data_IF_587457547680
#
_entry.id   IF_587457547680
#
_cell.length_a   1.000
_cell.length_b   1.000
_cell.length_c   1.000
_cell.angle_alpha   90.00
_cell.angle_beta   90.00
_cell.angle_gamma   90.00
#
_symmetry.space_group_name_H-M   'P 1'
#
loop_
_entity.id
_entity.type
_entity.pdbx_description
1 polymer ?
#
# COMPACT_ATOMS: atom_id res chain seq x y z
N UNK A 1 11.47 -15.04 -13.23
CA UNK A 1 11.96 -14.12 -11.65
C UNK A 1 13.59 -14.46 -11.85
N UNK A 2 14.40 -15.50 -11.24
CA UNK A 2 15.58 -15.08 -11.37
C UNK A 2 16.42 -13.80 -12.30
N UNK A 3 16.36 -14.03 -13.35
CA UNK A 3 16.87 -13.15 -14.61
C UNK A 3 16.05 -11.30 -13.91
N UNK A 4 14.60 -11.68 -13.27
CA UNK A 4 14.28 -10.02 -13.70
C UNK A 4 15.46 -9.72 -12.70
N UNK A 5 15.76 -10.83 -11.10
CA UNK A 5 16.35 -9.92 -10.29
C UNK A 5 17.68 -9.56 -10.24
N UNK A 6 18.19 -10.42 -11.20
CA UNK A 6 19.60 -10.01 -11.77
C UNK A 6 19.71 -9.12 -12.09
N UNK A 7 19.00 -9.01 -13.52
CA UNK A 7 18.55 -7.58 -13.73
C UNK A 7 18.71 -6.38 -13.14
N UNK A 8 17.45 -6.38 -11.97
CA UNK A 8 17.94 -4.91 -11.31
C UNK A 8 18.70 -5.03 -10.54
N UNK A 9 19.33 -5.87 -9.54
CA UNK A 9 20.66 -6.10 -9.17
C UNK A 9 22.32 -5.69 -9.86
N UNK A 10 21.89 -5.88 -11.49
CA UNK A 10 23.14 -4.94 -12.27
C UNK A 10 22.69 -3.80 -12.20
N UNK A 11 21.33 -3.46 -12.90
CA UNK A 11 21.23 -2.24 -12.58
C UNK A 11 21.47 -0.60 -11.52
N UNK A 12 21.32 -1.48 -10.19
CA UNK A 12 21.23 -0.96 -9.26
C UNK A 12 23.26 -1.34 -8.74
N UNK A 13 24.20 -2.10 -9.17
CA UNK A 13 25.48 -1.95 -9.25
C UNK A 13 25.87 -0.88 -10.40
N UNK A 14 25.24 -0.62 -11.44
CA UNK A 14 25.58 0.30 -12.42
C UNK A 14 25.92 1.21 -11.93
N UNK A 15 24.18 2.06 -11.61
CA UNK A 15 23.85 2.66 -11.30
C UNK A 15 24.86 3.69 -9.90
N UNK A 16 25.30 2.78 -8.62
CA UNK A 16 25.85 2.78 -8.18
C UNK A 16 27.30 2.80 -7.85
N UNK A 17 27.76 2.62 -9.40
CA UNK A 17 29.28 2.62 -9.56
C UNK A 17 29.62 3.57 -10.15
N UNK A 18 28.69 4.32 -10.68
CA UNK A 18 29.39 5.73 -11.22
C UNK A 18 29.57 6.95 -10.03
N UNK A 19 30.15 7.64 -9.58
CA UNK A 19 30.36 8.55 -8.48
C UNK A 19 29.22 9.88 -9.01
N UNK A 20 29.25 10.50 -7.86
CA UNK A 20 28.43 11.52 -7.41
C UNK A 20 28.73 12.82 -8.50
N UNK A 21 29.65 13.36 -9.34
CA UNK A 21 29.88 14.70 -10.21
C UNK A 21 28.79 14.55 -11.13
N UNK A 22 28.07 13.88 -11.99
CA UNK A 22 27.05 14.37 -12.48
C UNK A 22 25.92 13.47 -12.22
N UNK A 23 25.96 13.80 -11.06
CA UNK A 23 23.99 12.91 -10.35
C UNK A 23 23.41 13.94 -10.23
N UNK A 24 23.14 15.13 -9.87
CA UNK A 24 22.31 15.97 -9.13
C UNK A 24 21.50 16.77 -10.05
N UNK A 25 21.65 16.84 -11.02
CA UNK A 25 20.83 16.75 -12.57
C UNK A 25 20.33 15.83 -12.86
N UNK A 26 20.74 14.69 -12.82
CA UNK A 26 20.41 13.52 -13.25
C UNK A 26 19.06 12.99 -12.16
N UNK A 27 19.10 13.14 -11.02
CA UNK A 27 18.56 12.93 -9.87
C UNK A 27 17.37 13.39 -10.36
N UNK A 28 17.31 14.88 -10.43
CA UNK A 28 16.11 15.85 -10.73
C UNK A 28 14.85 15.25 -11.61
N UNK A 29 15.34 14.51 -12.96
CA UNK A 29 15.03 14.66 -14.13
C UNK A 29 14.44 12.48 -13.39
N UNK A 30 15.25 12.34 -13.03
CA UNK A 30 14.84 10.76 -12.25
C UNK A 30 13.93 10.65 -10.98
N UNK A 31 13.70 11.72 -10.27
CA UNK A 31 12.50 11.99 -9.27
C UNK A 31 11.31 13.18 -9.84
N UNK A 32 11.80 13.71 -10.56
CA UNK A 32 10.59 14.75 -11.09
C UNK A 32 9.59 14.00 -12.31
N UNK A 33 10.19 13.39 -12.92
CA UNK A 33 9.74 12.91 -14.02
C UNK A 33 8.66 11.46 -13.79
N UNK A 34 8.91 10.78 -12.78
CA UNK A 34 8.21 9.48 -12.44
C UNK A 34 6.97 10.02 -11.88
N UNK A 35 7.44 11.45 -10.31
CA UNK A 35 6.28 12.00 -9.62
C UNK A 35 5.39 12.28 -10.61
N UNK A 36 5.64 13.24 -11.73
CA UNK A 36 4.45 14.05 -12.66
C UNK A 36 3.57 12.74 -13.80
N UNK A 37 4.62 11.80 -13.90
CA UNK A 37 3.99 10.46 -14.67
C UNK A 37 2.85 10.38 -13.53
N UNK A 38 3.00 9.76 -12.47
CA UNK A 38 2.08 9.13 -11.59
C UNK A 38 1.27 9.86 -11.23
N UNK A 39 1.49 11.14 -11.19
CA UNK A 39 0.42 12.23 -11.36
C UNK A 39 -0.50 12.32 -12.38
N UNK A 40 -0.28 12.20 -13.39
CA UNK A 40 -0.86 12.03 -14.49
C UNK A 40 -1.83 10.64 -14.40
N UNK A 41 -1.48 9.54 -14.27
CA UNK A 41 -1.91 8.24 -14.25
C UNK A 41 -3.13 8.29 -13.33
N UNK A 42 -2.96 9.04 -12.13
CA UNK A 42 -4.03 9.38 -11.05
C UNK A 42 -4.87 10.18 -11.34
N UNK A 43 -4.97 11.20 -11.90
CA UNK A 43 -5.60 11.93 -12.12
C UNK A 43 -6.75 11.82 -13.61
N UNK A 44 -5.95 10.55 -14.70
CA UNK A 44 -6.49 10.19 -15.10
C UNK A 44 -7.68 8.88 -14.66
N UNK A 45 -7.09 8.17 -14.01
CA UNK A 45 -7.89 7.52 -13.58
C UNK A 45 -9.18 7.54 -12.35
N UNK A 46 -8.58 8.78 -11.70
CA UNK A 46 -9.72 9.64 -10.89
C UNK A 46 -10.32 10.16 -11.85
N UNK A 47 -10.16 10.89 -13.47
CA UNK A 47 -11.57 11.12 -13.91
C UNK A 47 -12.11 10.13 -14.78
N UNK A 48 -11.75 8.64 -14.79
CA UNK A 48 -12.37 7.84 -15.44
C UNK A 48 -13.60 7.56 -14.35
N UNK A 49 -13.63 7.14 -13.51
CA UNK A 49 -14.53 6.57 -12.37
C UNK A 49 -15.62 7.41 -12.30
N UNK A 50 -16.69 6.64 -12.80
CA UNK A 50 -17.47 7.30 -12.71
C UNK A 50 -18.37 7.47 -11.07
N UNK A 51 -18.08 6.53 -10.35
CA UNK A 51 -18.69 6.31 -8.98
C UNK A 51 -18.23 7.31 -8.15
N UNK A 52 -18.57 7.93 -7.74
CA UNK A 52 -18.48 8.70 -6.29
C UNK A 52 -16.81 8.14 -5.67
N UNK A 53 -15.91 8.88 -5.80
CA UNK A 53 -14.91 8.68 -5.56
C UNK A 53 -15.54 9.24 -3.88
N UNK A 54 -16.05 8.61 -3.18
CA UNK A 54 -16.64 8.18 -1.69
C UNK A 54 -15.17 8.14 -1.19
N UNK A 55 -14.02 8.72 -1.12
CA UNK A 55 -13.35 8.37 0.00
C UNK A 55 -14.36 8.91 1.04
N UNK A 56 -14.81 7.77 1.62
CA UNK A 56 -15.39 7.88 2.72
C UNK A 56 -15.11 8.57 4.00
N UNK A 57 -14.90 9.90 3.49
CA UNK A 57 -14.70 11.19 4.53
C UNK A 57 -15.89 11.16 5.67
N UNK A 58 -16.84 10.44 5.57
CA UNK A 58 -17.86 10.61 6.57
C UNK A 58 -17.64 9.48 6.87
N UNK A 59 -16.97 8.51 6.99
CA UNK A 59 -16.40 7.53 8.11
C UNK A 59 -16.15 8.38 9.34
N UNK A 60 -17.19 7.55 10.52
CA UNK A 60 -17.49 8.36 11.60
C UNK A 60 -15.73 8.37 12.54
N UNK A 61 -15.42 10.09 12.39
CA UNK A 61 -13.98 10.38 12.87
C UNK A 61 -13.86 9.83 14.49
N UNK A 62 -14.91 9.73 15.08
CA UNK A 62 -15.01 9.00 16.08
C UNK A 62 -14.68 7.17 16.70
N UNK A 63 -15.07 7.01 15.21
CA UNK A 63 -14.78 5.34 15.33
C UNK A 63 -13.39 5.07 14.59
N UNK A 64 -12.66 6.22 13.70
CA UNK A 64 -11.66 5.74 13.48
C UNK A 64 -10.63 5.97 14.54
N UNK A 65 -10.64 7.08 15.67
CA UNK A 65 -9.87 7.30 16.85
C UNK A 65 -10.06 6.46 18.12
N UNK A 66 -11.21 5.45 17.88
CA UNK A 66 -11.31 4.41 19.12
C UNK A 66 -10.72 2.95 18.79
N UNK A 67 -10.43 2.91 17.35
CA UNK A 67 -10.36 1.61 16.79
C UNK A 67 -9.05 1.20 16.74
N UNK A 68 -8.23 0.56 17.66
CA UNK A 68 -6.64 -0.27 17.71
C UNK A 68 -6.30 -0.36 15.83
N UNK A 69 -6.60 -0.94 14.99
CA UNK A 69 -6.44 -1.29 14.29
C UNK A 69 -5.61 0.34 13.56
N UNK A 70 -6.53 1.03 13.55
CA UNK A 70 -5.76 2.64 12.52
C UNK A 70 -5.07 2.98 13.17
N UNK A 71 -4.63 3.18 14.56
CA UNK A 71 -3.32 3.89 15.46
C UNK A 71 -2.34 2.55 14.79
N UNK A 72 -2.69 1.19 14.69
CA UNK A 72 -1.83 0.00 14.03
C UNK A 72 -1.37 0.83 12.56
N UNK A 73 -2.14 1.08 11.81
CA UNK A 73 -1.52 1.57 10.50
C UNK A 73 -0.80 3.06 10.50
N UNK A 74 -1.46 3.81 11.12
CA UNK A 74 -0.88 5.13 11.12
C UNK A 74 0.49 5.04 11.59
N UNK A 75 0.93 4.19 12.81
CA UNK A 75 1.93 4.25 13.23
C UNK A 75 3.08 3.25 12.77
N UNK A 76 2.40 2.07 11.49
CA UNK A 76 3.47 1.58 10.38
C UNK A 76 3.68 2.54 8.92
N UNK A 77 2.98 3.48 8.20
CA UNK A 77 3.21 4.51 7.70
C UNK A 77 4.20 5.45 8.22
N UNK A 78 3.81 5.62 9.29
CA UNK A 78 5.20 7.11 9.70
C UNK A 78 6.26 6.38 9.98
N UNK A 79 6.47 4.61 10.61
CA UNK A 79 7.33 4.05 10.57
C UNK A 79 8.23 3.80 9.73
N UNK A 80 7.66 3.12 8.27
CA UNK A 80 8.13 3.00 6.98
C UNK A 80 8.22 4.34 6.35
N UNK A 81 7.69 5.40 6.57
CA UNK A 81 8.10 6.28 5.68
C UNK A 81 9.48 7.19 6.81
N UNK A 82 9.04 7.71 7.81
CA UNK A 82 10.03 8.44 8.58
C UNK A 82 11.08 7.89 9.65
N UNK A 83 10.46 6.35 10.05
CA UNK A 83 11.71 5.78 10.79
C UNK A 83 13.00 5.16 9.74
N UNK A 84 12.06 3.96 9.26
CA UNK A 84 13.01 3.19 8.08
C UNK A 84 14.11 4.41 6.99
N UNK A 85 13.30 5.45 6.43
CA UNK A 85 14.57 6.12 5.71
C UNK A 85 14.86 7.41 6.52
N UNK A 86 14.76 7.62 7.81
CA UNK A 86 15.46 8.80 8.76
C UNK A 86 16.56 8.41 9.11
N UNK A 87 17.41 7.14 9.05
CA UNK A 87 18.76 7.06 8.65
C UNK A 87 19.32 7.37 7.55
N UNK A 88 19.04 7.02 6.40
CA UNK A 88 19.33 7.56 5.36
C UNK A 88 19.70 9.49 5.22
N UNK A 89 18.20 9.92 5.73
CA UNK A 89 18.42 11.69 5.80
C UNK A 89 19.35 11.44 6.72
N UNK A 90 19.46 10.93 8.09
CA UNK A 90 20.21 11.68 8.98
C UNK A 90 22.05 11.53 8.27
N UNK A 91 22.43 10.46 7.04
CA UNK A 91 23.70 10.11 6.70
C UNK A 91 23.91 11.70 5.61
N UNK A 92 22.47 11.80 4.70
CA UNK A 92 23.06 12.84 3.66
C UNK A 92 22.74 14.31 4.18
N UNK A 93 22.07 14.50 5.57
CA UNK A 93 22.76 15.81 6.23
C UNK A 93 23.86 16.14 6.70
N UNK A 94 24.52 14.92 7.59
CA UNK A 94 25.56 15.30 7.88
C UNK A 94 26.76 15.72 6.96
N UNK A 95 26.63 15.84 5.57
CA UNK A 95 27.19 16.14 4.75
C UNK A 95 27.10 17.87 4.22
N UNK A 96 25.68 18.08 4.83
CA UNK A 96 25.09 19.54 4.59
C UNK A 96 26.44 20.69 5.25
N UNK A 97 26.64 21.85 4.56
CA UNK A 97 27.39 22.96 5.30
C UNK A 97 27.21 23.40 6.35
N UNK A 98 27.84 23.49 7.34
CA UNK A 98 27.95 23.99 8.91
C UNK A 98 26.82 25.40 8.85
N UNK A 99 25.70 25.25 9.40
CA UNK A 99 24.65 26.51 9.45
C UNK A 99 23.51 26.42 8.27
N UNK A 100 23.21 25.21 7.44
CA UNK A 100 22.50 25.22 6.35
C UNK A 100 20.93 24.92 7.30
N UNK A 101 20.50 25.55 6.51
CA UNK A 101 18.73 25.54 6.96
C UNK A 101 18.00 23.79 6.71
N UNK A 102 18.32 23.23 7.92
CA UNK A 102 17.48 21.87 7.40
C UNK A 102 16.12 21.52 7.86
N UNK A 103 15.75 22.95 8.44
CA UNK A 103 14.21 22.38 8.88
C UNK A 103 13.30 22.96 7.48
N UNK A 104 13.92 23.85 6.56
CA UNK A 104 13.41 24.25 4.82
C UNK A 104 13.35 23.26 4.71
N UNK A 105 14.54 22.14 3.88
CA UNK A 105 14.38 20.91 3.24
C UNK A 105 13.65 20.17 4.00
N UNK A 106 13.89 19.68 5.09
CA UNK A 106 13.01 18.78 5.93
C UNK A 106 10.78 18.95 5.40
N UNK A 107 10.63 20.35 5.69
CA UNK A 107 9.52 20.73 5.30
C UNK A 107 8.82 20.35 4.03
N UNK A 108 10.10 21.15 3.39
CA UNK A 108 9.71 20.51 1.52
C UNK A 108 9.70 18.98 1.08
N UNK A 109 10.65 18.41 1.94
CA UNK A 109 10.83 16.69 1.71
C UNK A 109 9.31 16.38 2.42
N UNK A 110 8.67 16.89 3.47
CA UNK A 110 7.38 16.34 4.20
C UNK A 110 5.86 17.27 3.36
N UNK A 111 6.27 17.68 2.59
CA UNK A 111 4.91 18.39 1.81
C UNK A 111 5.10 17.22 0.43
N UNK A 112 6.11 16.95 -0.11
CA UNK A 112 6.02 16.21 -1.18
C UNK A 112 5.84 14.47 -0.99
N UNK A 113 6.58 14.02 0.25
CA UNK A 113 6.26 12.53 0.66
C UNK A 113 4.12 12.84 1.12
N UNK A 114 4.23 13.58 1.55
CA UNK A 114 2.45 13.98 1.88
C UNK A 114 1.49 14.03 0.41
N UNK A 115 1.92 14.79 0.14
CA UNK A 115 1.36 14.70 -1.45
C UNK A 115 1.38 13.36 -2.28
N UNK A 116 2.77 12.39 -2.29
CA UNK A 116 2.95 11.31 -3.08
C UNK A 116 2.17 10.11 -2.35
N UNK A 117 1.80 10.42 -1.08
CA UNK A 117 1.13 9.68 -0.45
C UNK A 117 -0.23 9.80 -0.56
N UNK A 118 -0.92 11.04 -0.39
CA UNK A 118 -1.86 10.86 -1.07
C UNK A 118 -2.48 10.65 -2.65
N UNK A 119 -1.47 10.74 -3.78
CA UNK A 119 -1.79 10.19 -4.91
C UNK A 119 -2.07 8.99 -4.60
N UNK A 120 -1.37 7.94 -4.04
CA UNK A 120 -1.35 6.61 -3.90
C UNK A 120 -2.61 6.51 -3.61
N UNK A 121 -3.19 6.58 -2.35
CA UNK A 121 -4.40 6.62 -1.98
C UNK A 121 -5.70 7.21 -2.78
N UNK A 122 -5.59 8.13 -3.29
CA UNK A 122 -6.83 8.15 -4.83
C UNK A 122 -6.55 7.26 -5.70
N UNK A 123 -5.65 6.60 -6.08
CA UNK A 123 -5.06 5.88 -7.11
C UNK A 123 -5.55 4.47 -6.67
N UNK A 124 -5.34 3.95 -5.57
CA UNK A 124 -5.82 3.07 -4.96
C UNK A 124 -7.28 2.79 -4.94
N UNK A 125 -7.81 4.28 -4.51
CA UNK A 125 -9.39 3.84 -4.28
C UNK A 125 -10.27 4.34 -5.95
N UNK A 126 -9.75 5.04 -6.33
CA UNK A 126 -9.94 4.45 -8.12
C UNK A 126 -9.90 3.47 -8.87
N UNK A 127 -8.91 2.41 -8.33
CA UNK A 127 -8.76 1.53 -8.41
C UNK A 127 -9.89 0.26 -8.09
N UNK A 128 -10.00 0.90 -6.84
CA UNK A 128 -11.42 0.24 -5.99
C UNK A 128 -12.57 0.63 -6.89
N UNK A 129 -13.04 0.98 -6.95
CA UNK A 129 -14.55 1.99 -7.59
C UNK A 129 -14.40 1.34 -8.92
N UNK A 130 -13.31 1.41 -10.19
CA UNK A 130 -13.31 0.93 -10.95
C UNK A 130 -13.63 -0.42 -11.22
N UNK A 131 -13.57 -1.28 -10.07
CA UNK A 131 -13.64 -2.86 -9.77
C UNK A 131 -15.14 -3.11 -9.10
N UNK A 132 -15.40 -2.15 -8.41
CA UNK A 132 -17.22 -2.10 -7.85
C UNK A 132 -17.71 -1.88 -9.28
N UNK A 133 -17.60 -1.44 -10.39
CA UNK A 133 -18.66 -0.85 -11.11
C UNK A 133 -18.43 -1.96 -12.13
N UNK A 134 -17.74 -2.86 -12.00
CA UNK A 134 -17.91 -4.43 -12.77
C UNK A 134 -18.30 -5.24 -11.74
N UNK A 135 -19.04 -5.14 -10.68
CA UNK A 135 -19.48 -5.63 -9.70
C UNK A 135 -18.72 -6.79 -8.79
N UNK A 136 -17.13 -6.45 -8.83
CA UNK A 136 -16.51 -7.14 -8.10
C UNK A 136 -15.79 -6.54 -6.97
N UNK A 137 -15.46 -6.63 -6.09
CA UNK A 137 -14.66 -6.69 -4.28
C UNK A 137 -13.04 -6.96 -4.99
N UNK A 138 -12.77 -5.84 -4.46
CA UNK A 138 -11.32 -6.00 -3.79
C UNK A 138 -11.28 -6.43 -2.59
N UNK A 139 -10.19 -8.23 -2.49
CA UNK A 139 -10.25 -8.20 -0.84
C UNK A 139 -8.86 -8.70 -0.86
N UNK A 140 -7.63 -8.36 -0.20
CA UNK A 140 -6.59 -8.70 -0.18
C UNK A 140 -6.29 -9.76 0.45
N UNK A 141 -5.29 -10.23 -0.80
CA UNK A 141 -5.19 -11.19 -0.94
C UNK A 141 -3.67 -11.99 0.05
N UNK A 142 -3.49 -12.93 0.65
CA UNK A 142 -2.27 -13.99 0.96
C UNK A 142 -1.91 -15.35 -0.09
N UNK A 143 -0.71 -15.01 0.29
CA UNK A 143 -0.28 -16.47 -0.72
C UNK A 143 0.25 -17.50 0.17
N UNK A 144 0.16 -17.59 1.12
CA UNK A 144 0.12 -18.75 2.11
C UNK A 144 -0.58 -19.91 1.42
N UNK A 145 -1.48 -20.10 1.33
CA UNK A 145 -2.45 -21.11 0.54
C UNK A 145 -2.44 -20.81 -0.85
N UNK A 146 -3.13 -21.67 -1.83
CA UNK A 146 -4.04 -21.66 -2.97
C UNK A 146 -5.11 -21.74 -3.25
N UNK A 147 -5.70 -21.37 -2.13
CA UNK A 147 -7.00 -21.11 -1.82
C UNK A 147 -7.35 -19.44 -1.20
N UNK A 148 -6.08 -18.81 -1.05
CA UNK A 148 -5.67 -17.66 -0.30
C UNK A 148 -5.12 -16.60 -1.15
N UNK A 149 -4.39 -16.83 -2.44
CA UNK A 149 -4.38 -16.31 -3.29
C UNK A 149 -5.02 -15.67 -4.29
N UNK A 150 -6.50 -15.68 -4.29
CA UNK A 150 -7.31 -14.88 -4.46
C UNK A 150 -7.87 -13.36 -4.10
N UNK A 151 -7.67 -12.16 -4.94
CA UNK A 151 -7.42 -10.84 -4.36
C UNK A 151 -9.03 -10.20 -4.94
N UNK A 152 -9.78 -11.11 -6.07
CA UNK A 152 -11.16 -10.97 -6.33
C UNK A 152 -12.06 -11.58 -5.95
N UNK A 153 -13.05 -11.24 -5.39
CA UNK A 153 -14.72 -11.71 -5.22
C UNK A 153 -15.65 -10.97 -5.34
N UNK A 154 -16.87 -11.96 -6.24
CA UNK A 154 -17.93 -11.54 -6.71
C UNK A 154 -19.14 -11.24 -5.44
N UNK A 155 -19.44 -10.04 -6.02
CA UNK A 155 -20.58 -9.70 -5.29
C UNK A 155 -21.95 -10.30 -4.33
N UNK A 156 -22.35 -11.48 -5.29
CA UNK A 156 -22.95 -12.26 -4.73
C UNK A 156 -22.87 -13.34 -3.85
N UNK A 157 -21.43 -13.87 -3.69
CA UNK A 157 -21.05 -14.70 -2.47
C UNK A 157 -20.68 -13.76 -1.47
N UNK A 158 -20.06 -12.01 -1.28
CA UNK A 158 -19.82 -11.39 -0.55
C UNK A 158 -21.47 -11.37 0.58
N UNK A 159 -22.52 -11.06 -0.15
CA UNK A 159 -24.01 -11.20 0.10
C UNK A 159 -24.30 -12.00 1.19
N UNK A 160 -23.82 -13.40 0.88
CA UNK A 160 -24.01 -14.92 1.18
C UNK A 160 -22.74 -15.17 2.53
N UNK A 161 -21.88 -14.58 2.64
CA UNK A 161 -21.00 -14.85 3.73
C UNK A 161 -21.10 -13.56 4.18
N UNK A 162 -21.65 -13.37 4.03
CA UNK A 162 -22.15 -11.69 4.79
C UNK A 162 -23.42 -12.23 6.10
N UNK A 163 -24.39 -12.77 5.26
CA UNK A 163 -25.36 -13.18 5.92
C UNK A 163 -25.21 -14.60 6.78
N UNK A 164 -24.25 -15.25 6.22
CA UNK A 164 -23.68 -16.38 7.25
C UNK A 164 -22.90 -15.95 8.60
N UNK A 165 -22.26 -15.23 8.51
CA UNK A 165 -21.44 -14.61 9.39
C UNK A 165 -22.38 -13.43 10.01
N UNK A 166 -23.76 -12.94 10.26
CA UNK A 166 -24.67 -12.51 11.00
C UNK A 166 -25.16 -13.61 11.90
N UNK A 167 -25.67 -14.73 11.28
CA UNK A 167 -26.02 -15.83 12.00
C UNK A 167 -25.66 -16.24 12.58
N UNK A 168 -24.09 -16.39 12.15
CA UNK A 168 -23.13 -16.72 13.48
C UNK A 168 -22.85 -16.20 14.76
N UNK A 169 -22.88 -14.66 14.83
CA UNK A 169 -23.16 -13.57 15.85
C UNK A 169 -23.47 -14.09 16.12
N UNK A 170 -25.02 -14.20 16.07
CA UNK A 170 -25.96 -14.39 17.21
C UNK A 170 -25.87 -15.74 18.16
N UNK A 171 -24.83 -16.50 18.23
CA UNK A 171 -24.13 -17.53 18.70
C UNK A 171 -23.30 -17.36 19.48
N UNK A 172 -22.74 -16.08 19.02
CA UNK A 172 -21.80 -15.30 20.23
C UNK A 172 -22.24 -14.41 21.09
N UNK A 173 -22.78 -13.75 20.74
CA UNK A 173 -24.25 -13.10 21.73
C UNK A 173 -24.09 -13.90 22.90
N UNK A 174 -24.41 -15.15 22.91
CA UNK A 174 -24.44 -15.88 24.37
C UNK A 174 -23.25 -15.97 25.12
N UNK A 175 -22.17 -15.42 24.68
CA UNK A 175 -20.98 -15.42 25.16
C UNK A 175 -20.61 -14.44 25.95
N UNK A 176 -21.17 -12.86 25.53
CA UNK A 176 -20.95 -11.62 25.94
C UNK A 176 -21.55 -12.10 27.64
N UNK A 177 -22.41 -12.84 27.79
CA UNK A 177 -22.98 -12.90 29.40
C UNK A 177 -21.55 -13.66 30.50
N UNK A 178 -20.78 -13.82 30.01
CA UNK A 178 -19.76 -14.25 30.84
C UNK A 178 -19.02 -13.77 31.35
N UNK A 179 -18.29 -13.33 32.41
CA UNK A 179 -17.27 -12.31 33.18
C UNK A 179 -15.98 -11.89 32.50
N UNK A 180 -15.22 -11.24 32.49
CA UNK A 180 -14.42 -10.99 31.45
C UNK A 180 -13.12 -11.70 31.40
N UNK A 181 -12.98 -12.36 32.77
CA UNK A 181 -11.86 -13.51 33.07
C UNK A 181 -12.18 -14.95 32.79
N UNK A 182 -13.33 -14.95 31.70
CA UNK A 182 -13.51 -16.34 31.45
C UNK A 182 -13.98 -16.53 29.98
N UNK A 183 -13.38 -15.15 29.30
CA UNK A 183 -13.34 -14.70 27.92
C UNK A 183 -12.36 -15.77 27.12
N UNK A 184 -13.06 -16.73 26.51
CA UNK A 184 -11.86 -17.46 25.58
C UNK A 184 -11.33 -16.33 24.50
N UNK A 185 -9.63 -16.29 24.87
CA UNK A 185 -8.99 -15.44 24.46
C UNK A 185 -8.83 -15.50 22.85
N UNK A 186 -10.03 -15.58 21.93
CA UNK A 186 -10.81 -16.29 20.52
C UNK A 186 -9.95 -15.09 19.43
N UNK A 187 -9.86 -13.78 19.34
CA UNK A 187 -8.99 -13.21 18.28
C UNK A 187 -7.71 -12.51 18.65
N UNK A 188 -6.45 -13.00 18.28
CA UNK A 188 -5.43 -13.12 18.67
C UNK A 188 -4.80 -11.85 17.10
N UNK A 189 -4.65 -10.87 17.53
CA UNK A 189 -4.07 -9.73 15.75
C UNK A 189 -2.48 -10.15 16.45
N UNK A 190 -1.84 -10.89 16.03
CA UNK A 190 -0.54 -10.61 15.80
C UNK A 190 -0.01 -9.54 14.73
N UNK A 191 0.25 -7.82 15.24
CA UNK A 191 0.70 -7.22 14.37
C UNK A 191 1.79 -7.30 14.24
N UNK A 192 2.47 -7.71 13.00
CA UNK A 192 3.80 -7.33 13.04
C UNK A 192 3.77 -5.93 11.85
N UNK A 193 4.96 -5.40 12.05
CA UNK A 193 5.43 -4.38 11.37
C UNK A 193 5.26 -4.10 10.33
N UNK A 194 5.58 -5.47 9.16
CA UNK A 194 5.14 -5.33 7.96
C UNK A 194 3.79 -6.25 7.41
N UNK A 195 2.91 -6.73 8.60
CA UNK A 195 1.85 -7.97 8.28
C UNK A 195 1.08 -7.94 9.68
N UNK A 196 -0.36 -8.59 9.33
CA UNK A 196 -1.67 -8.57 10.55
C UNK A 196 -2.05 -9.96 10.19
N UNK A 197 -1.47 -10.95 11.01
CA UNK A 197 -1.76 -12.46 11.53
C UNK A 197 -2.69 -12.32 12.26
N UNK A 198 -4.06 -12.89 11.78
CA UNK A 198 -4.81 -13.15 12.61
C UNK A 198 -5.01 -14.23 12.82
N UNK A 199 -4.60 -15.26 13.89
CA UNK A 199 -4.69 -16.62 14.55
C UNK A 199 -6.16 -16.91 14.48
N UNK A 200 -7.43 -17.64 14.09
CA UNK A 200 -8.45 -18.03 14.23
C UNK A 200 -8.34 -18.97 15.00
N UNK A 201 -9.37 -19.36 16.21
CA UNK A 201 -9.41 -20.41 17.43
C UNK A 201 -9.81 -20.97 16.59
N UNK A 202 -9.52 -22.76 16.81
CA UNK A 202 -10.11 -24.14 16.70
C UNK A 202 -11.41 -24.47 16.98
N UNK A 203 -12.02 -23.95 17.76
CA UNK A 203 -13.30 -23.84 18.32
C UNK A 203 -14.03 -22.95 18.06
N UNK A 204 -13.99 -21.37 17.29
CA UNK A 204 -15.06 -21.18 17.02
C UNK A 204 -15.51 -21.19 15.89
N UNK A 205 -15.36 -22.05 14.68
CA UNK A 205 -15.23 -23.05 13.70
C UNK A 205 -16.87 -22.94 13.21
N UNK A 206 -17.51 -21.52 13.35
CA UNK A 206 -18.77 -21.33 12.45
C UNK A 206 -18.07 -21.15 11.04
N UNK A 207 -17.04 -21.03 10.77
CA UNK A 207 -16.50 -19.74 9.96
C UNK A 207 -16.73 -19.74 8.59
N UNK A 208 -17.02 -18.21 8.03
CA UNK A 208 -16.99 -17.70 6.94
C UNK A 208 -15.38 -18.45 6.36
N UNK A 209 -15.05 -18.33 5.19
CA UNK A 209 -13.56 -18.51 4.61
C UNK A 209 -12.44 -17.35 4.75
N UNK A 210 -13.19 -16.24 5.17
CA UNK A 210 -12.74 -14.54 5.22
C UNK A 210 -12.18 -14.13 6.52
N UNK A 211 -12.31 -15.22 7.46
CA UNK A 211 -11.35 -15.09 8.79
C UNK A 211 -10.05 -14.78 8.43
N UNK A 212 -9.75 -13.13 8.52
CA UNK A 212 -8.08 -12.45 7.87
C UNK A 212 -7.04 -13.37 8.26
N UNK A 213 -6.18 -12.95 7.27
CA UNK A 213 -5.14 -13.58 7.52
C UNK A 213 -3.53 -12.64 7.27
N UNK A 214 -2.56 -13.18 7.23
CA UNK A 214 -1.24 -12.55 6.73
C UNK A 214 -1.22 -11.31 5.92
N UNK A 215 -1.49 -10.38 6.30
CA UNK A 215 -2.16 -9.41 5.30
C UNK A 215 -1.45 -8.16 5.19
N UNK A 216 -0.36 -7.99 4.18
CA UNK A 216 0.64 -7.41 4.10
C UNK A 216 1.68 -7.68 3.33
N UNK A 217 1.42 -6.65 1.83
CA UNK A 217 2.11 -6.84 1.29
C UNK A 217 2.31 -5.27 0.51
N UNK A 218 3.44 -4.95 0.89
CA UNK A 218 3.63 -2.99 1.13
C UNK A 218 3.36 -2.94 -0.56
N UNK A 219 3.49 -3.52 -1.42
CA UNK A 219 3.75 -3.71 -3.45
C UNK A 219 1.72 -3.96 -3.81
N UNK A 220 0.68 -4.35 -3.08
CA UNK A 220 -0.68 -4.43 -3.27
C UNK A 220 -0.98 -3.69 -4.85
N UNK A 221 -0.68 -2.14 -4.25
CA UNK A 221 -1.38 -1.06 -5.22
C UNK A 221 -1.13 -1.96 -6.60
N UNK A 222 0.50 -2.12 -6.63
CA UNK A 222 1.38 -2.23 -8.23
C UNK A 222 1.10 -3.93 -8.29
N UNK A 223 0.75 -4.83 -7.41
CA UNK A 223 1.18 -5.99 -8.00
C UNK A 223 -0.46 -7.01 -8.28
N UNK A 224 -1.31 -6.48 -7.45
CA UNK A 224 -3.00 -6.94 -7.27
C UNK A 224 -3.93 -5.84 -7.48
N UNK A 225 -3.77 -4.76 -7.36
CA UNK A 225 -5.22 -3.95 -7.50
C UNK A 225 -5.14 -2.97 -8.61
N UNK A 226 -3.85 -2.24 -9.29
CA UNK A 226 -3.78 -1.86 -10.60
C UNK A 226 -4.01 -3.08 -11.78
N UNK A 227 -3.04 -3.94 -11.42
CA UNK A 227 -3.20 -5.18 -12.93
C UNK A 227 -4.67 -5.66 -12.41
N UNK A 228 -5.12 -5.99 -11.36
CA UNK A 228 -6.60 -6.49 -11.37
C UNK A 228 -7.27 -5.36 -12.37
N UNK A 229 -7.82 -3.84 -11.79
CA UNK A 229 -8.43 -3.48 -12.54
C UNK A 229 -8.04 -3.31 -14.34
N UNK A 230 -6.68 -3.23 -14.46
CA UNK A 230 -6.79 -3.75 -15.96
C UNK A 230 -7.37 -4.72 -16.29
N UNK A 231 -7.02 -6.16 -16.01
CA UNK A 231 -7.60 -7.40 -16.26
C UNK A 231 -9.10 -7.01 -16.58
N UNK A 232 -9.89 -6.82 -15.51
CA UNK A 232 -11.36 -6.55 -15.74
C UNK A 232 -11.93 -5.80 -16.47
N UNK A 233 -10.89 -4.66 -16.82
CA UNK A 233 -11.29 -3.87 -18.07
C UNK A 233 -10.68 -3.88 -19.39
N UNK A 234 -11.12 -4.21 -20.59
CA UNK A 234 -10.35 -4.20 -21.92
C UNK A 234 -9.59 -3.02 -22.10
N UNK A 235 -8.66 -3.52 -23.04
CA UNK A 235 -7.74 -2.39 -23.41
C UNK A 235 -8.39 -1.57 -24.16
N UNK A 236 -9.93 -1.71 -24.87
CA UNK A 236 -10.44 -0.85 -25.39
C UNK A 236 -11.20 0.51 -24.41
N UNK A 237 -11.12 0.39 -23.15
CA UNK A 237 -11.46 1.48 -22.49
C UNK A 237 -10.38 1.87 -21.70
N UNK A 238 -9.56 0.94 -21.26
CA UNK A 238 -8.11 1.95 -20.42
C UNK A 238 -6.87 1.39 -21.37
N UNK A 239 -6.61 2.52 -21.77
CA UNK A 239 -5.06 2.03 -22.95
C UNK A 239 -3.75 1.33 -22.31
N UNK A 240 -3.98 0.35 -23.04
CA UNK A 240 -1.94 -0.04 -22.23
C UNK A 240 -1.11 1.03 -22.48
N UNK A 241 -1.32 2.12 -22.60
CA UNK A 241 -0.20 3.20 -22.35
C UNK A 241 0.02 3.92 -20.94
N UNK A 242 -1.47 3.49 -20.71
CA UNK A 242 -1.46 4.01 -18.90
C UNK A 242 -0.63 3.12 -17.88
N UNK A 243 -1.21 1.63 -18.47
CA UNK A 243 -0.14 0.26 -17.79
C UNK A 243 1.42 0.48 -17.61
N UNK A 244 1.99 0.87 -18.92
CA UNK A 244 3.32 1.16 -19.09
C UNK A 244 3.71 2.31 -18.10
N UNK A 245 3.34 3.66 -18.51
CA UNK A 245 3.13 4.84 -17.52
C UNK A 245 3.20 4.25 -16.16
N UNK A 246 2.34 3.77 -15.90
CA UNK A 246 2.56 3.35 -14.40
C UNK A 246 3.70 2.43 -13.64
N UNK A 247 4.06 1.77 -14.25
CA UNK A 247 4.45 0.71 -14.38
C UNK A 247 6.33 1.08 -14.36
N UNK A 248 6.47 1.95 -15.41
CA UNK A 248 7.67 3.05 -15.99
C UNK A 248 7.52 3.71 -14.19
N UNK A 249 6.80 4.69 -14.22
CA UNK A 249 6.84 5.35 -12.96
C UNK A 249 7.81 4.60 -11.88
N UNK A 250 6.93 3.44 -11.32
CA UNK A 250 7.24 2.77 -10.17
C UNK A 250 8.57 2.25 -10.30
N UNK A 251 9.14 1.92 -11.75
CA UNK A 251 10.33 1.80 -11.93
C UNK A 251 11.50 2.83 -11.88
N UNK A 252 10.97 3.78 -12.27
CA UNK A 252 12.16 5.34 -12.34
C UNK A 252 11.84 5.59 -10.96
N UNK A 253 10.92 5.51 -10.05
CA UNK A 253 11.20 5.90 -8.43
C UNK A 253 11.93 5.04 -7.64
N UNK A 254 11.89 3.77 -8.13
CA UNK A 254 12.94 2.48 -7.40
C UNK A 254 14.16 2.39 -8.06
N UNK A 255 14.61 3.67 -9.33
CA UNK A 255 15.87 3.51 -9.67
C UNK A 255 16.52 5.16 -8.90
N UNK A 256 15.32 5.90 -9.06
CA UNK A 256 15.83 7.00 -7.98
C UNK A 256 16.19 6.68 -6.53
N UNK A 257 15.24 6.15 -5.73
CA UNK A 257 15.81 6.08 -4.24
C UNK A 257 17.13 5.09 -4.52
N UNK A 258 17.83 4.07 -5.15
CA UNK A 258 19.15 3.66 -5.83
C UNK A 258 20.17 5.25 -5.67
N UNK A 259 19.90 5.77 -6.71
CA UNK A 259 20.43 6.75 -7.10
C UNK A 259 20.82 7.66 -5.87
N UNK A 260 20.45 7.75 -4.92
CA UNK A 260 20.41 9.29 -3.84
C UNK A 260 21.36 8.71 -3.13
N UNK A 261 22.39 6.82 -2.84
CA UNK A 261 22.84 6.93 -1.98
C UNK A 261 24.66 6.51 -2.46
N UNK A 262 25.04 7.53 -2.42
CA UNK A 262 26.84 7.44 -2.50
C UNK A 262 27.40 8.73 -1.91
N UNK A 263 28.37 8.29 -1.32
CA UNK A 263 29.32 9.68 -0.49
C UNK A 263 30.13 9.80 -1.13
N UNK A 264 30.77 11.29 -1.63
CA UNK A 264 32.38 11.16 -1.81
C UNK A 264 33.19 11.19 -0.25
N UNK A 265 34.33 10.16 -0.31
CA UNK A 265 35.17 11.06 0.72
C UNK A 265 36.16 11.67 0.06
N UNK A 266 36.53 12.64 0.59
CA UNK A 266 37.51 13.74 0.77
C UNK A 266 37.86 14.32 1.71
#
# INVERSE_FOLDING_TARGET
MAVNIALIWIITLIALSRGNRSYGTVAFVVFLLPLLGYLVVCVYLASWTKYDINMNLSMNIDELFKTSQSWMAASREVFLVWGFHGAVLQQMSAHNKKGHPLYRDTTVLAIITSLALVLAAVTGSSCVAGLQENKLFYKPSSFENSETAQFLSESSRRLQNDFVAESSFQQYASISNLPPQLWPDCIHYDNFYAGIRIRPPYLCAGKSPDVERSGYQSLRLGTELFPALLAVNNAQRISPFWSLLFYFSLLLFGIAQQVGQEVNYN
#
